data_IF_746645987095
#
_entry.id   IF_746645987095
#
_cell.length_a   1.000
_cell.length_b   1.000
_cell.length_c   1.000
_cell.angle_alpha   90.00
_cell.angle_beta   90.00
_cell.angle_gamma   90.00
#
_symmetry.space_group_name_H-M   'P 1'
#
loop_
_entity.id
_entity.type
_entity.pdbx_description
1 polymer ?
#
# COMPACT_ATOMS: atom_id res chain seq x y z
N UNK A 1 4.29 7.88 2.76
CA UNK A 1 3.72 8.01 1.67
C UNK A 1 2.33 7.67 1.16
N UNK A 2 1.74 8.31 0.64
CA UNK A 2 0.22 8.13 0.49
C UNK A 2 -0.78 8.12 1.68
N UNK A 3 -0.36 9.34 2.65
CA UNK A 3 -0.66 9.16 3.80
C UNK A 3 -2.44 10.13 3.91
N UNK A 4 -2.94 9.86 2.92
CA UNK A 4 -4.16 10.48 2.10
C UNK A 4 -5.19 8.89 2.40
N UNK A 5 -4.71 8.03 2.07
CA UNK A 5 -5.07 6.62 1.75
C UNK A 5 -5.82 5.85 2.68
N UNK A 6 -6.26 4.83 3.02
CA UNK A 6 -6.86 4.25 3.59
C UNK A 6 -5.82 3.54 4.80
N UNK A 7 -4.40 2.67 4.47
CA UNK A 7 -3.37 2.89 5.30
C UNK A 7 -2.50 3.66 5.83
N UNK A 8 -2.29 4.88 4.92
CA UNK A 8 -1.11 5.60 5.19
C UNK A 8 -1.88 6.57 6.01
N UNK A 9 -3.03 7.13 6.36
CA UNK A 9 -4.11 7.70 7.40
C UNK A 9 -3.99 6.85 8.75
N UNK A 10 -3.92 5.69 8.70
CA UNK A 10 -4.29 5.16 10.14
C UNK A 10 -2.50 5.08 10.74
N UNK A 11 -1.67 4.84 9.29
CA UNK A 11 0.16 4.33 10.00
C UNK A 11 0.10 6.05 10.66
N UNK A 12 0.30 7.12 10.10
CA UNK A 12 0.08 8.29 9.98
C UNK A 12 -0.36 8.58 11.85
N UNK A 13 -1.50 8.34 11.83
CA UNK A 13 -2.35 8.96 13.36
C UNK A 13 -1.52 7.77 14.83
N UNK A 14 -0.78 6.06 14.15
CA UNK A 14 -0.98 5.85 15.33
C UNK A 14 0.43 6.35 15.43
N UNK A 15 1.82 6.39 14.73
CA UNK A 15 2.92 7.66 14.90
C UNK A 15 2.61 8.40 15.62
N UNK A 16 1.84 9.56 15.36
CA UNK A 16 1.56 10.88 15.54
C UNK A 16 1.01 10.68 17.69
N UNK A 17 0.07 9.57 17.48
CA UNK A 17 -0.25 8.95 19.09
C UNK A 17 1.21 8.89 19.67
N UNK A 18 2.01 8.35 19.41
CA UNK A 18 3.53 7.47 19.69
C UNK A 18 4.38 8.45 20.49
N UNK A 19 4.22 9.84 19.20
CA UNK A 19 4.79 10.69 19.81
C UNK A 19 6.07 11.02 18.52
N UNK A 20 5.61 10.57 17.19
CA UNK A 20 6.85 10.29 16.02
C UNK A 20 6.46 11.85 15.96
N UNK A 21 7.40 12.24 14.90
CA UNK A 21 7.63 13.60 14.46
C UNK A 21 7.40 13.05 12.77
N UNK A 22 6.00 12.83 12.14
CA UNK A 22 5.09 12.50 11.18
C UNK A 22 5.09 13.58 9.75
N UNK A 23 5.79 12.93 8.60
CA UNK A 23 6.47 13.55 7.31
C UNK A 23 5.17 12.59 6.32
N UNK A 24 4.03 13.69 5.79
CA UNK A 24 2.76 12.88 4.46
C UNK A 24 3.22 13.35 3.38
N UNK A 25 3.92 12.31 2.04
CA UNK A 25 3.57 13.24 1.15
C UNK A 25 2.53 12.63 0.27
N UNK A 26 2.05 13.51 -0.87
CA UNK A 26 0.52 13.25 -1.12
C UNK A 26 0.36 14.50 -2.13
N UNK A 27 -0.39 14.40 -3.32
CA UNK A 27 -0.86 15.19 -3.97
C UNK A 27 -1.21 16.16 -4.15
N UNK A 28 -2.26 15.96 -2.48
CA UNK A 28 -3.58 16.39 -2.18
C UNK A 28 -3.49 16.52 -0.89
N UNK A 29 -4.09 17.03 -0.09
CA UNK A 29 -4.07 17.31 1.46
C UNK A 29 -5.30 17.30 2.22
N UNK A 30 -6.61 16.60 1.14
CA UNK A 30 -8.21 16.67 1.90
C UNK A 30 -7.68 14.87 2.45
N UNK A 31 -8.28 15.06 3.44
CA UNK A 31 -7.74 13.59 4.26
C UNK A 31 -6.67 13.27 5.39
N UNK A 32 -5.80 14.19 4.99
CA UNK A 32 -4.53 14.87 5.96
C UNK A 32 -4.88 14.51 7.31
N UNK A 33 -4.07 13.60 7.94
CA UNK A 33 -4.59 13.51 9.84
C UNK A 33 -4.06 15.06 10.25
N UNK A 34 -4.41 15.44 10.98
CA UNK A 34 -4.16 16.75 11.82
C UNK A 34 -2.71 16.33 12.90
N UNK A 35 -1.88 17.22 12.42
CA UNK A 35 -0.48 17.08 13.05
C UNK A 35 0.82 16.35 12.11
N UNK A 36 0.42 16.43 11.07
CA UNK A 36 1.40 15.61 9.65
C UNK A 36 1.90 16.64 9.37
N UNK A 37 3.28 16.86 8.81
CA UNK A 37 3.84 17.65 7.82
C UNK A 37 3.64 17.29 6.76
N UNK A 38 2.93 18.17 5.78
CA UNK A 38 2.63 17.93 4.70
C UNK A 38 3.97 17.94 3.41
N UNK A 39 4.23 17.28 2.77
CA UNK A 39 4.56 17.01 1.19
C UNK A 39 4.27 16.70 0.50
N UNK A 40 3.70 18.23 -0.39
CA UNK A 40 3.37 18.10 -1.63
C UNK A 40 3.96 17.50 -2.90
N UNK A 41 3.95 16.41 -3.13
CA UNK A 41 4.83 15.99 -4.44
C UNK A 41 3.93 15.12 -5.44
N UNK A 42 4.12 15.05 -6.52
CA UNK A 42 3.83 13.63 -7.72
C UNK A 42 5.21 13.33 -7.49
N UNK A 43 4.86 11.35 -7.04
CA UNK A 43 6.24 10.46 -7.49
C UNK A 43 6.33 10.36 -8.57
N UNK A 44 5.48 10.69 -9.73
CA UNK A 44 5.98 10.66 -11.32
C UNK A 44 6.93 11.65 -11.88
N UNK A 45 7.28 12.66 -10.79
CA UNK A 45 8.06 13.71 -11.10
C UNK A 45 9.18 13.67 -10.55
N UNK A 46 10.57 12.57 -10.79
CA UNK A 46 11.34 12.48 -9.99
C UNK A 46 11.98 14.12 -9.59
N UNK A 47 12.01 15.28 -10.10
CA UNK A 47 12.57 16.58 -9.87
C UNK A 47 11.79 17.31 -9.38
N UNK A 48 10.77 16.86 -8.81
CA UNK A 48 9.48 17.51 -7.77
C UNK A 48 9.65 16.75 -6.46
N UNK A 49 9.85 15.40 -7.00
CA UNK A 49 10.16 14.27 -5.57
C UNK A 49 11.57 14.84 -4.74
N UNK A 50 12.68 15.07 -5.53
CA UNK A 50 13.85 15.16 -5.02
C UNK A 50 14.12 16.59 -4.76
N UNK A 51 13.28 17.87 -5.04
CA UNK A 51 13.28 19.08 -4.51
C UNK A 51 12.41 19.20 -2.98
N UNK A 52 11.29 18.50 -3.01
CA UNK A 52 10.12 18.69 -2.23
C UNK A 52 10.83 17.65 -0.64
N UNK A 53 11.82 16.75 -0.90
CA UNK A 53 12.31 15.88 -0.07
C UNK A 53 13.81 16.19 0.54
N UNK A 54 14.66 17.24 -0.17
CA UNK A 54 15.61 18.18 -0.09
C UNK A 54 15.81 18.09 1.46
N UNK A 55 16.72 17.91 2.24
CA UNK A 55 17.33 18.27 3.33
C UNK A 55 16.52 16.98 4.45
N UNK A 56 15.04 16.23 4.58
CA UNK A 56 14.38 15.28 5.00
C UNK A 56 15.52 14.42 5.07
N UNK A 57 15.69 14.02 6.87
CA UNK A 57 16.18 12.78 6.89
C UNK A 57 15.47 11.77 7.63
N UNK A 58 14.53 11.10 6.66
CA UNK A 58 13.48 10.02 7.72
C UNK A 58 13.95 8.89 8.21
N UNK A 59 13.95 8.14 9.51
CA UNK A 59 14.55 7.04 10.07
C UNK A 59 13.79 6.14 9.24
N UNK A 60 12.27 6.34 8.72
CA UNK A 60 11.56 5.37 8.80
C UNK A 60 10.33 5.61 7.50
N UNK A 61 10.62 4.80 6.25
CA UNK A 61 9.71 5.14 5.27
C UNK A 61 8.88 4.07 5.06
N UNK A 62 7.08 4.82 5.10
CA UNK A 62 5.94 3.58 4.83
C UNK A 62 6.11 4.16 3.30
N UNK A 63 6.18 3.16 2.63
CA UNK A 63 5.01 3.18 1.33
C UNK A 63 3.84 2.53 1.10
N UNK A 64 2.84 3.13 0.98
CA UNK A 64 1.26 2.51 1.34
C UNK A 64 0.59 2.99 -0.18
N UNK A 65 1.06 4.05 -1.26
CA UNK A 65 0.83 4.54 -2.56
C UNK A 65 0.92 3.50 -3.78
N UNK A 66 0.12 3.64 -4.40
CA UNK A 66 0.16 2.86 -5.71
C UNK A 66 -1.15 3.70 -6.51
N UNK A 67 -0.47 3.52 -8.36
CA UNK A 67 -1.13 4.18 -8.86
C UNK A 67 -1.93 3.06 -10.11
N UNK A 68 -3.55 3.46 -10.11
CA UNK A 68 -3.85 2.70 -11.07
C UNK A 68 -3.63 2.57 -11.94
N UNK A 69 -3.37 1.89 -13.42
CA UNK A 69 -3.56 2.19 -14.82
C UNK A 69 -4.39 1.06 -15.38
N UNK A 70 -4.65 1.14 -16.67
CA UNK A 70 -5.62 0.43 -17.38
C UNK A 70 -4.89 -0.44 -17.96
N UNK A 71 -3.75 -1.42 -18.11
CA UNK A 71 -2.66 -2.45 -18.35
C UNK A 71 -2.09 -2.87 -17.35
N UNK A 72 -0.94 -4.05 -17.14
CA UNK A 72 -0.39 -4.34 -16.09
C UNK A 72 0.90 -3.50 -16.53
N UNK A 73 1.16 -3.64 -18.13
CA UNK A 73 2.73 -2.80 -18.37
C UNK A 73 2.73 -1.21 -18.14
N UNK A 74 1.42 -0.72 -17.91
CA UNK A 74 1.39 0.71 -17.01
C UNK A 74 1.63 1.18 -15.89
N UNK A 75 1.54 -0.40 -15.07
CA UNK A 75 1.25 -0.59 -13.57
C UNK A 75 2.55 -0.57 -13.22
N UNK A 76 3.29 -1.68 -13.97
CA UNK A 76 4.73 -1.98 -13.67
C UNK A 76 5.59 -0.75 -13.69
N UNK A 77 5.41 0.44 -15.21
CA UNK A 77 5.86 1.13 -15.56
C UNK A 77 5.70 2.25 -14.55
N UNK A 78 4.64 2.60 -14.03
CA UNK A 78 4.17 3.82 -12.64
C UNK A 78 4.44 3.72 -11.56
N UNK A 79 4.17 2.72 -11.03
CA UNK A 79 4.41 1.80 -9.62
C UNK A 79 6.12 1.69 -9.20
N UNK A 80 6.90 1.43 -10.28
CA UNK A 80 8.22 1.51 -10.07
C UNK A 80 8.92 2.48 -9.51
N UNK A 81 8.45 3.78 -11.09
CA UNK A 81 8.88 5.00 -10.85
C UNK A 81 8.66 5.42 -9.65
N UNK A 82 7.42 5.23 -8.97
CA UNK A 82 7.17 5.84 -7.94
C UNK A 82 8.53 5.34 -6.69
N UNK A 83 8.69 4.37 -6.29
CA UNK A 83 9.65 3.53 -5.49
C UNK A 83 10.99 4.29 -5.81
N UNK A 84 11.23 4.14 -7.04
CA UNK A 84 12.42 4.64 -7.82
C UNK A 84 12.76 5.80 -7.27
N UNK A 85 11.80 6.94 -7.98
CA UNK A 85 11.57 9.02 -7.57
C UNK A 85 11.95 8.80 -6.01
N UNK A 86 11.33 8.21 -5.18
CA UNK A 86 11.08 8.23 -3.50
C UNK A 86 12.18 8.01 -3.19
N UNK A 87 13.13 6.84 -3.28
CA UNK A 87 14.59 6.16 -2.32
C UNK A 87 15.44 7.23 -3.09
N UNK A 88 15.26 7.46 -4.65
CA UNK A 88 16.70 7.93 -5.12
C UNK A 88 16.30 9.59 -4.91
N UNK A 89 15.13 10.29 -4.11
CA UNK A 89 15.02 11.56 -4.01
C UNK A 89 15.83 12.28 -1.96
N UNK A 90 15.73 10.54 -1.38
CA UNK A 90 15.80 10.46 -0.22
C UNK A 90 17.64 10.40 0.01
N UNK A 91 18.12 10.13 -1.15
CA UNK A 91 19.76 9.38 -1.11
C UNK A 91 20.29 10.31 -0.52
N UNK A 92 20.40 11.44 -1.18
CA UNK A 92 21.39 12.28 -1.00
C UNK A 92 21.79 12.88 0.15
N UNK A 93 20.44 13.23 1.16
CA UNK A 93 20.37 13.32 2.68
C UNK A 93 20.57 12.18 3.45
N UNK A 94 20.43 11.15 3.33
CA UNK A 94 20.40 9.85 3.96
C UNK A 94 19.87 9.94 4.87
N UNK A 95 20.01 8.79 6.11
CA UNK A 95 19.38 8.65 7.16
C UNK A 95 18.32 7.86 7.45
N UNK A 96 17.92 7.18 5.90
CA UNK A 96 16.91 6.20 6.05
C UNK A 96 17.60 5.01 6.21
N UNK A 97 16.51 4.53 7.42
CA UNK A 97 17.36 2.84 8.64
C UNK A 97 16.28 1.73 7.68
N UNK A 98 14.40 2.20 7.61
CA UNK A 98 13.68 1.18 7.15
C UNK A 98 12.85 1.36 6.25
N UNK A 99 12.63 1.03 4.99
CA UNK A 99 11.61 1.00 4.50
C UNK A 99 10.22 -0.15 4.49
N UNK A 100 9.13 0.68 4.79
CA UNK A 100 8.00 -0.64 4.70
C UNK A 100 7.29 -0.74 3.75
N UNK A 101 7.21 -1.71 2.14
CA UNK A 101 6.05 -1.87 1.46
C UNK A 101 4.92 -2.39 1.91
N UNK A 102 3.75 -1.60 1.53
CA UNK A 102 2.75 -2.33 1.31
C UNK A 102 2.61 -2.63 -0.33
N UNK A 103 2.33 -4.14 -0.20
CA UNK A 103 2.10 -4.77 -1.66
C UNK A 103 0.62 -5.73 -1.51
N UNK A 104 0.18 -6.70 -1.88
CA UNK A 104 -1.02 -7.43 -1.75
C UNK A 104 -1.20 -8.81 -2.51
N UNK A 105 -1.95 -9.48 -2.45
CA UNK A 105 -2.47 -10.85 -2.63
C UNK A 105 -1.97 -11.10 -4.21
N UNK A 106 -1.73 -10.25 -5.35
CA UNK A 106 -1.73 -10.39 -6.08
C UNK A 106 0.04 -11.03 -6.45
N UNK A 107 0.75 -11.00 -5.32
CA UNK A 107 1.71 -11.49 -5.56
C UNK A 107 1.80 -13.41 -5.68
N UNK A 108 0.45 -13.68 -5.56
CA UNK A 108 0.03 -15.38 -5.78
C UNK A 108 -0.64 -15.43 -6.16
N UNK A 109 -1.88 -14.73 -6.86
CA UNK A 109 -2.45 -14.51 -7.78
C UNK A 109 -2.23 -14.01 -8.93
N UNK A 110 -1.53 -12.99 -8.80
CA UNK A 110 -1.26 -12.77 -10.17
C UNK A 110 -1.92 -10.99 -11.12
N UNK A 111 -2.09 -10.56 -11.62
CA UNK A 111 -2.33 -9.22 -12.36
C UNK A 111 -3.49 -9.76 -12.18
N UNK A 112 -4.78 -8.47 -12.28
CA UNK A 112 -6.22 -8.97 -12.63
C UNK A 112 -6.84 -9.66 -13.93
N UNK A 113 -6.19 -9.73 -15.15
CA UNK A 113 -6.34 -9.87 -16.29
C UNK A 113 -5.78 -11.84 -16.23
N UNK A 114 -4.81 -12.08 -15.22
CA UNK A 114 -5.03 -13.76 -15.37
C UNK A 114 -6.17 -14.26 -14.16
N UNK A 115 -7.34 -13.19 -13.10
CA UNK A 115 -7.76 -14.40 -12.28
C UNK A 115 -9.00 -14.52 -13.53
N UNK A 116 -9.32 -14.48 -14.74
CA UNK A 116 -10.20 -15.18 -15.48
C UNK A 116 -10.13 -16.79 -15.44
N UNK A 117 -8.53 -16.59 -16.04
CA UNK A 117 -7.88 -17.98 -16.41
C UNK A 117 -6.83 -18.64 -15.89
N UNK A 118 -6.96 -18.06 -14.72
CA UNK A 118 -5.59 -19.33 -13.71
C UNK A 118 -6.46 -20.37 -12.70
N UNK A 119 -5.58 -21.32 -12.67
CA UNK A 119 -5.80 -22.15 -12.17
C UNK A 119 -5.54 -21.80 -10.75
N UNK A 120 -6.80 -21.81 -9.92
CA UNK A 120 -6.85 -21.02 -8.07
C UNK A 120 -5.64 -21.65 -7.70
N UNK A 121 -4.85 -20.90 -7.01
CA UNK A 121 -4.13 -21.32 -5.92
C UNK A 121 -4.47 -21.49 -4.90
N UNK A 122 -3.72 -22.86 -4.55
CA UNK A 122 -3.91 -23.38 -3.38
C UNK A 122 -3.87 -22.68 -1.80
N UNK A 123 -5.18 -22.70 -0.93
CA UNK A 123 -4.93 -21.53 -0.12
C UNK A 123 -4.89 -22.57 1.24
N UNK A 124 -4.20 -22.07 2.53
CA UNK A 124 -3.73 -20.65 2.46
C UNK A 124 -2.70 -20.79 2.16
N UNK A 125 -2.13 -19.00 1.65
CA UNK A 125 -1.20 -18.79 1.09
C UNK A 125 -0.27 -18.14 2.08
N UNK A 126 1.17 -19.23 1.57
CA UNK A 126 2.65 -18.92 2.08
C UNK A 126 3.65 -17.98 2.19
N UNK A 127 4.20 -17.33 3.30
CA UNK A 127 4.99 -15.89 2.56
C UNK A 127 6.45 -16.53 1.94
N UNK A 128 6.49 -17.97 1.89
CA UNK A 128 7.87 -19.04 1.30
C UNK A 128 7.68 -18.97 -0.09
N UNK A 129 6.26 -18.90 -0.24
CA UNK A 129 5.75 -19.04 -1.97
C UNK A 129 6.31 -18.15 -3.03
N UNK A 130 7.17 -18.62 -4.14
CA UNK A 130 8.18 -18.06 -5.05
C UNK A 130 7.25 -17.05 -5.86
N UNK A 131 7.51 -15.66 -6.53
CA UNK A 131 6.83 -15.61 -7.28
C UNK A 131 6.48 -16.04 -8.77
N UNK A 132 5.04 -16.25 -9.17
CA UNK A 132 4.91 -16.55 -10.60
C UNK A 132 5.22 -15.52 -12.04
N UNK A 133 5.53 -16.21 -12.94
CA UNK A 133 6.45 -16.44 -13.81
C UNK A 133 5.10 -15.81 -15.06
N UNK A 134 4.95 -14.31 -14.06
CA UNK A 134 4.03 -13.75 -14.71
C UNK A 134 4.61 -11.82 -14.33
N UNK A 135 4.54 -11.15 -15.53
CA UNK A 135 4.49 -9.50 -14.86
C UNK A 135 3.53 -9.19 -13.65
N UNK A 136 3.77 -8.39 -13.23
CA UNK A 136 3.48 -8.63 -12.13
C UNK A 136 3.73 -6.61 -11.91
N UNK A 137 3.57 -5.73 -11.25
CA UNK A 137 3.58 -4.61 -10.68
C UNK A 137 4.27 -4.37 -9.30
N UNK A 138 3.92 -5.04 -8.48
CA UNK A 138 4.31 -5.74 -6.91
C UNK A 138 5.51 -6.02 -7.04
N UNK A 139 5.62 -6.58 -8.29
CA UNK A 139 7.39 -8.06 -7.95
C UNK A 139 8.88 -6.48 -9.22
N UNK A 140 8.12 -5.57 -9.67
CA UNK A 140 8.57 -4.55 -9.66
C UNK A 140 9.39 -3.47 -8.75
N UNK A 141 7.75 -3.49 -7.50
CA UNK A 141 8.03 -2.48 -6.55
C UNK A 141 8.98 -2.62 -5.35
N UNK A 142 8.83 -4.31 -5.57
CA UNK A 142 10.07 -4.59 -4.74
C UNK A 142 11.48 -4.95 -5.03
N UNK A 143 11.54 -5.15 -6.39
CA UNK A 143 12.72 -5.32 -7.13
C UNK A 143 13.74 -3.97 -7.20
N UNK A 144 12.79 -2.56 -7.03
CA UNK A 144 13.18 -1.30 -7.32
C UNK A 144 13.34 -0.70 -5.38
N UNK A 145 12.50 -1.57 -4.63
CA UNK A 145 12.85 -1.42 -3.35
C UNK A 145 14.41 -2.43 -2.86
N UNK A 146 14.28 -3.19 -3.40
CA UNK A 146 15.72 -4.69 -2.93
C UNK A 146 17.21 -3.62 -3.60
N UNK A 147 16.99 -3.12 -4.61
CA UNK A 147 18.10 -2.95 -5.24
C UNK A 147 18.60 -1.19 -4.38
N UNK A 148 17.53 -0.40 -4.20
CA UNK A 148 17.90 0.27 -3.61
C UNK A 148 18.41 0.08 -1.82
N UNK A 149 17.65 -0.49 -1.26
CA UNK A 149 18.46 -1.25 -0.10
C UNK A 149 19.69 -1.62 0.02
N UNK A 150 20.18 -2.40 -0.85
CA UNK A 150 21.60 -2.96 -1.10
C UNK A 150 22.20 -1.82 -1.61
N UNK A 151 21.78 -0.90 -2.35
CA UNK A 151 22.50 0.32 -2.65
C UNK A 151 23.49 1.62 -1.83
N UNK A 152 22.20 1.65 -0.63
CA UNK A 152 21.89 2.61 0.34
C UNK A 152 22.03 1.86 2.09
N UNK A 153 22.09 0.88 2.16
CA UNK A 153 22.02 0.21 3.36
C UNK A 153 21.45 0.07 4.11
N UNK A 154 19.70 0.66 3.56
CA UNK A 154 18.72 0.35 4.67
C UNK A 154 18.39 -0.87 4.58
N UNK A 155 17.44 -1.70 5.81
CA UNK A 155 16.39 -2.75 6.06
C UNK A 155 15.22 -2.40 5.32
N UNK A 156 14.26 -3.44 4.69
CA UNK A 156 13.03 -3.49 4.33
C UNK A 156 12.07 -4.19 5.16
N UNK A 157 10.74 -4.38 4.66
CA UNK A 157 9.80 -5.49 4.73
C UNK A 157 8.97 -5.05 3.73
N UNK A 158 8.30 -6.07 3.33
CA UNK A 158 7.02 -6.21 2.34
C UNK A 158 5.67 -7.02 3.07
N UNK A 159 4.91 -6.18 2.59
CA UNK A 159 3.42 -6.36 3.59
C UNK A 159 2.66 -6.82 2.57
N UNK A 160 2.10 -7.77 2.22
CA UNK A 160 1.35 -8.64 1.43
C UNK A 160 -0.10 -8.54 2.03
N UNK A 161 -1.10 -7.16 2.28
CA UNK A 161 -2.68 -7.35 2.50
C UNK A 161 -3.71 -8.01 1.37
N UNK A 162 -4.46 -8.59 1.94
CA UNK A 162 -5.62 -8.28 1.10
C UNK A 162 -6.38 -7.41 1.07
N UNK A 163 -7.99 -7.14 1.09
CA UNK A 163 -8.84 -6.34 0.86
C UNK A 163 -9.12 -5.85 2.41
N UNK A 164 -8.64 -4.01 1.96
CA UNK A 164 -8.15 -3.00 3.24
C UNK A 164 -9.60 -2.83 3.58
N UNK A 165 -9.71 -2.98 4.98
CA UNK A 165 -11.31 -2.27 5.60
C UNK A 165 -11.04 -1.40 6.28
N UNK A 166 -11.31 -0.11 5.73
CA UNK A 166 -10.84 1.45 6.80
C UNK A 166 -11.60 2.91 6.23
N UNK A 167 -11.33 3.51 6.68
CA UNK A 167 -11.91 4.72 5.75
C UNK A 167 -11.06 5.78 5.35
N UNK A 168 -11.15 6.53 4.67
CA UNK A 168 -10.38 7.59 3.79
C UNK A 168 -11.26 8.20 2.97
N UNK A 169 -10.79 9.49 2.65
CA UNK A 169 -11.84 10.33 1.68
C UNK A 169 -11.37 10.35 0.15
N UNK A 170 -12.77 10.08 -0.52
CA UNK A 170 -12.14 10.00 -2.03
C UNK A 170 -11.63 8.56 -2.17
N UNK A 171 -11.89 7.66 -1.59
CA UNK A 171 -11.10 6.53 -2.06
C UNK A 171 -12.23 5.45 -2.76
N UNK A 172 -12.43 5.27 -3.91
CA UNK A 172 -13.38 5.04 -4.94
C UNK A 172 -12.84 3.31 -4.65
N UNK A 173 -11.41 2.84 -3.95
CA UNK A 173 -11.74 1.12 -3.82
C UNK A 173 -12.03 0.73 -2.10
N UNK A 174 -13.04 1.54 -2.07
CA UNK A 174 -13.40 0.98 -0.25
C UNK A 174 -14.50 0.08 -0.87
N UNK A 175 -14.50 -1.26 -0.06
CA UNK A 175 -15.05 -2.17 0.06
C UNK A 175 -16.25 -1.64 1.16
N UNK A 176 -15.89 -1.28 2.16
CA UNK A 176 -16.56 -1.32 3.72
C UNK A 176 -17.40 0.06 2.88
N UNK A 177 -17.13 0.94 2.46
CA UNK A 177 -18.16 2.52 1.58
C UNK A 177 -19.04 1.48 0.73
N UNK A 178 -18.29 0.57 -0.40
CA UNK A 178 -19.33 0.33 -1.11
C UNK A 178 -20.10 -0.74 -0.69
N UNK A 179 -20.20 -1.49 0.33
CA UNK A 179 -21.35 -2.28 0.54
C UNK A 179 -22.12 -1.42 1.79
N UNK A 180 -21.82 -0.36 2.67
CA UNK A 180 -22.78 0.38 3.50
C UNK A 180 -23.26 1.49 2.41
N UNK A 181 -22.92 1.91 1.20
CA UNK A 181 -23.88 2.97 0.00
C UNK A 181 -24.99 1.87 -0.38
N UNK A 182 -24.20 0.52 -1.01
CA UNK A 182 -25.34 -0.45 -1.45
C UNK A 182 -26.73 -0.72 -0.29
N UNK A 183 -26.29 -1.19 0.91
CA UNK A 183 -27.22 -1.27 2.41
C UNK A 183 -28.33 0.12 2.68
N UNK A 184 -27.43 1.27 2.33
CA UNK A 184 -28.65 2.12 2.67
C UNK A 184 -29.74 2.61 1.38
N UNK A 185 -29.22 2.21 0.53
CA UNK A 185 -29.88 2.13 -0.73
C UNK A 185 -31.04 1.13 -0.54
N UNK A 186 -30.52 -0.01 -0.54
CA UNK A 186 -32.20 -0.86 -0.18
C UNK A 186 -32.63 -0.95 0.60
N UNK A 187 -31.92 -0.66 1.84
CA UNK A 187 -33.07 0.03 3.10
C UNK A 187 -34.09 0.94 2.81
N UNK A 188 -33.61 2.64 1.67
CA UNK A 188 -34.42 3.16 1.37
C UNK A 188 -35.60 2.89 0.26
N UNK A 189 -35.55 1.71 0.06
CA UNK A 189 -36.26 1.18 -1.35
C UNK A 189 -37.22 0.22 -0.51
N UNK A 190 -36.65 0.15 0.48
CA UNK A 190 -37.98 -1.02 1.49
C UNK A 190 -36.66 -2.66 1.16
N UNK A 191 -36.41 -2.45 0.19
CA UNK A 191 -35.68 -3.93 -0.21
C UNK A 191 -35.09 -4.84 0.74
N UNK A 192 -34.27 -6.11 0.76
CA UNK A 192 -33.90 -7.04 1.81
C UNK A 192 -32.53 -6.58 1.31
N UNK A 193 -31.12 -6.45 1.94
CA UNK A 193 -30.12 -6.44 1.42
C UNK A 193 -29.59 -8.24 1.18
N UNK A 194 -29.60 -7.94 -0.18
CA UNK A 194 -29.14 -9.46 -0.98
C UNK A 194 -27.74 -9.24 -1.40
N UNK A 195 -26.84 -10.18 -1.32
CA UNK A 195 -25.54 -10.33 -1.51
C UNK A 195 -24.99 -9.91 -2.54
N UNK A 196 -24.00 -9.18 -3.34
CA UNK A 196 -24.07 -8.69 -4.65
C UNK A 196 -23.50 -9.48 -5.66
N UNK A 197 -22.64 -10.40 -4.93
CA UNK A 197 -21.72 -11.09 -5.43
C UNK A 197 -22.52 -13.03 -6.66
N UNK A 198 -21.39 -13.45 -6.67
CA UNK A 198 -22.25 -14.37 -7.31
C UNK A 198 -22.42 -15.63 -6.43
N UNK A 199 -23.00 -17.05 -6.65
CA UNK A 199 -22.90 -18.10 -5.50
C UNK A 199 -22.14 -18.85 -5.21
N UNK A 200 -21.11 -18.76 -6.11
CA UNK A 200 -19.35 -19.42 -5.51
C UNK A 200 -18.83 -18.68 -4.28
N UNK A 201 -18.84 -16.75 -4.98
CA UNK A 201 -18.09 -16.29 -3.76
C UNK A 201 -19.36 -16.05 -2.92
N UNK A 202 -20.46 -16.29 -2.51
CA UNK A 202 -20.88 -16.71 -1.72
C UNK A 202 -20.94 -17.69 -0.80
N UNK A 203 -19.99 -18.94 -1.05
CA UNK A 203 -20.16 -20.18 -0.55
C UNK A 203 -18.61 -20.36 -0.45
N UNK A 204 -17.73 -19.43 -0.73
CA UNK A 204 -16.39 -18.88 -0.55
C UNK A 204 -16.09 -18.69 0.95
N UNK A 205 -14.88 -18.77 1.03
CA UNK A 205 -14.36 -17.99 2.68
C UNK A 205 -13.62 -17.08 2.03
N UNK A 206 -13.24 -15.98 2.29
CA UNK A 206 -12.40 -14.94 2.17
C UNK A 206 -11.98 -13.98 3.37
N UNK A 207 -11.01 -13.71 3.49
CA UNK A 207 -10.15 -12.62 4.92
C UNK A 207 -10.58 -11.58 4.14
N UNK A 208 -10.32 -10.35 4.93
CA UNK A 208 -10.16 -9.37 5.06
C UNK A 208 -9.06 -8.67 5.96
N UNK A 209 -8.37 -7.52 5.41
CA UNK A 209 -7.62 -6.86 6.60
C UNK A 209 -8.05 -5.55 7.18
N UNK A 210 -8.03 -5.54 8.16
CA UNK A 210 -8.40 -4.51 9.31
C UNK A 210 -7.21 -3.55 8.85
N UNK A 211 -7.98 -2.22 8.71
CA UNK A 211 -6.38 -1.12 8.52
C UNK A 211 -5.62 -0.74 9.64
N UNK A 212 -6.52 -0.58 10.79
CA UNK A 212 -5.56 -0.02 11.89
C UNK A 212 -4.39 -1.47 12.66
N UNK A 213 -5.06 -2.69 12.36
CA UNK A 213 -3.95 -3.96 12.83
C UNK A 213 -2.94 -3.86 11.98
N UNK A 214 -3.66 -3.43 10.03
CA UNK A 214 -1.97 -3.67 9.43
C UNK A 214 -0.87 -2.34 9.68
N UNK A 215 -1.75 -1.02 10.16
CA UNK A 215 -0.57 0.09 10.83
C UNK A 215 -0.08 -0.25 11.78
N UNK A 216 -0.26 -1.30 12.90
CA UNK A 216 0.35 -1.87 13.82
C UNK A 216 1.56 -2.82 13.15
N UNK A 217 0.81 -3.78 12.43
CA UNK A 217 2.09 -4.13 11.95
C UNK A 217 3.03 -3.58 11.11
N UNK A 218 2.57 -2.71 10.06
CA UNK A 218 4.03 -2.03 9.41
C UNK A 218 4.92 -1.16 10.66
N UNK A 219 4.26 -0.64 11.34
CA UNK A 219 5.10 0.01 12.41
C UNK A 219 5.67 -0.57 12.89
N UNK A 220 5.09 -2.04 13.73
CA UNK A 220 6.07 -3.26 14.18
C UNK A 220 7.39 -3.89 13.57
N UNK A 221 6.81 -4.04 12.39
CA UNK A 221 8.08 -4.52 11.61
C UNK A 221 9.07 -3.38 11.00
N UNK A 222 8.83 -2.24 10.89
CA UNK A 222 9.63 -1.18 10.85
C UNK A 222 10.58 -0.59 12.23
N UNK A 223 10.14 -0.88 13.48
CA UNK A 223 10.80 -1.20 14.40
C UNK A 223 11.77 -2.09 15.39
N UNK A 224 11.04 -3.11 14.78
CA UNK A 224 11.86 -4.63 15.28
C UNK A 224 12.72 -5.31 14.73
N UNK A 225 13.74 -5.53 15.14
CA UNK A 225 14.65 -6.28 14.31
C UNK A 225 13.94 -7.91 13.52
N UNK A 226 13.08 -8.34 14.08
CA UNK A 226 12.69 -9.62 13.28
C UNK A 226 12.12 -9.58 12.22
N UNK A 227 11.35 -7.84 12.37
CA UNK A 227 10.51 -7.84 10.83
C UNK A 227 11.97 -7.00 9.33
N UNK A 228 12.73 -7.21 9.88
CA UNK A 228 14.30 -6.80 8.56
C UNK A 228 14.61 -7.44 7.51
N UNK A 229 14.35 -7.52 6.27
CA UNK A 229 14.21 -8.20 5.20
C UNK A 229 13.49 -9.30 5.24
N UNK A 230 12.13 -8.67 5.84
CA UNK A 230 10.98 -10.13 5.75
C UNK A 230 9.90 -9.42 4.51
N UNK A 231 9.40 -10.54 3.97
CA UNK A 231 8.35 -10.31 3.01
C UNK A 231 7.38 -10.98 3.05
#
# INVERSE_FOLDING_TARGET
VGVTGISGQVIAKQLLKDGWDVYGLSRRTEGLPSGVHHIKADLLNADEVKASLAGLKPEIVFMTAWIKKDSEAENIEVNGATIRNLLAGLKPDGGVRHVALQTGLKHYLGPFDNYANAVMAETPFHEDEPRLDVPNFYYTQEDELFAAAKEQGFTWSVHRSHTIFGYAVDNAMNMVLTLSCYAEIQKALGKPFIYPGSWQSWNGVVDVTDAELLGEQLIWAATHKEGENEA
#
